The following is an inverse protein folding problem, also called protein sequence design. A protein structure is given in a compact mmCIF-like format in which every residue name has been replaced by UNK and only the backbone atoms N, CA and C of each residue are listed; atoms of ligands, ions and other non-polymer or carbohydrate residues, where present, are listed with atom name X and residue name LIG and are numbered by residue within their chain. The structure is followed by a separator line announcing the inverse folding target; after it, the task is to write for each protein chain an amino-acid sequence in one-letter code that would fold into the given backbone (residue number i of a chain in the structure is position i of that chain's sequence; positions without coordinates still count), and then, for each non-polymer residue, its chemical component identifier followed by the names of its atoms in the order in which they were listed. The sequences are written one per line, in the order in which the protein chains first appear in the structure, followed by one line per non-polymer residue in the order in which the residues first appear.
data_IF_874527381036
#
_entry.id   IF_874527381036
#
_cell.length_a   1.000
_cell.length_b   1.000
_cell.length_c   1.000
_cell.angle_alpha   90.00
_cell.angle_beta   90.00
_cell.angle_gamma   90.00
#
_symmetry.space_group_name_H-M   'P 1'
#
loop_
_entity.id
_entity.type
_entity.pdbx_description
1 polymer ?
#
# COMPACT_ATOMS: atom_id res chain seq x y z
N UNK A 1 18.36 17.04 -36.20
CA UNK A 1 18.25 15.97 -36.61
C UNK A 1 18.37 14.88 -36.18
N UNK A 2 17.11 14.17 -36.19
CA UNK A 2 17.02 13.32 -35.49
C UNK A 2 17.39 12.13 -35.92
N UNK A 3 18.08 11.21 -35.04
CA UNK A 3 18.10 9.80 -35.37
C UNK A 3 17.67 8.86 -35.33
N UNK A 4 17.78 8.38 -36.89
CA UNK A 4 17.20 7.11 -37.22
C UNK A 4 16.59 5.88 -36.22
N UNK A 5 17.95 5.75 -35.49
CA UNK A 5 17.89 4.71 -34.76
C UNK A 5 16.79 4.96 -33.70
N UNK A 6 16.04 5.91 -33.19
CA UNK A 6 15.32 6.26 -32.27
C UNK A 6 13.56 5.41 -32.32
N UNK A 7 13.28 5.19 -33.29
CA UNK A 7 11.77 4.91 -34.22
C UNK A 7 12.09 3.43 -34.15
N UNK A 8 12.88 2.69 -33.94
CA UNK A 8 12.67 1.37 -34.34
C UNK A 8 12.29 0.32 -32.99
N UNK A 9 12.70 0.62 -32.13
CA UNK A 9 12.67 0.38 -30.74
C UNK A 9 11.13 0.22 -30.49
N UNK A 10 10.60 1.40 -30.71
CA UNK A 10 8.75 1.89 -30.49
C UNK A 10 8.11 1.03 -31.54
N UNK A 11 8.35 1.12 -32.83
CA UNK A 11 7.86 0.02 -33.68
C UNK A 11 7.49 -1.53 -33.77
N UNK A 12 8.89 -1.59 -32.86
CA UNK A 12 8.81 -3.43 -32.34
C UNK A 12 8.46 -3.75 -30.68
N UNK A 13 7.63 -2.92 -30.15
CA UNK A 13 7.14 -2.54 -28.95
C UNK A 13 5.74 -2.54 -29.26
N UNK A 14 5.45 -2.06 -30.22
CA UNK A 14 4.27 -1.97 -30.97
C UNK A 14 3.83 -3.28 -31.62
N UNK A 15 4.57 -3.67 -32.58
CA UNK A 15 4.73 -5.08 -33.18
C UNK A 15 4.51 -6.56 -32.00
N UNK A 16 4.92 -6.16 -30.93
CA UNK A 16 4.78 -6.72 -29.31
C UNK A 16 3.48 -6.78 -28.75
N UNK A 17 2.91 -5.75 -28.37
CA UNK A 17 2.10 -5.45 -27.82
C UNK A 17 1.11 -6.02 -28.64
N UNK A 18 0.78 -5.88 -30.22
CA UNK A 18 -0.34 -6.26 -31.17
C UNK A 18 -0.12 -8.07 -30.91
N UNK A 19 0.90 -8.42 -30.80
CA UNK A 19 0.96 -9.62 -30.70
C UNK A 19 0.75 -10.30 -29.27
N UNK A 20 0.39 -9.57 -28.19
CA UNK A 20 -0.55 -10.32 -26.73
C UNK A 20 -1.54 -10.98 -27.06
N UNK A 21 -1.77 -11.90 -26.00
CA UNK A 21 -2.68 -12.59 -25.83
C UNK A 21 -3.95 -11.77 -26.62
N UNK A 22 -4.94 -12.39 -27.29
CA UNK A 22 -6.03 -11.83 -27.20
C UNK A 22 -6.71 -13.28 -27.46
N UNK A 23 -6.49 -14.51 -27.29
CA UNK A 23 -7.10 -15.60 -27.15
C UNK A 23 -7.32 -16.29 -25.81
N UNK A 24 -8.42 -17.28 -25.67
CA UNK A 24 -8.79 -17.43 -24.47
C UNK A 24 -8.75 -18.98 -24.24
N UNK A 25 -7.62 -19.58 -24.69
CA UNK A 25 -6.45 -20.66 -24.19
C UNK A 25 -5.86 -20.04 -23.70
N UNK A 26 -5.30 -20.77 -22.39
CA UNK A 26 -4.50 -20.41 -21.55
C UNK A 26 -3.02 -20.71 -21.90
N UNK A 27 -2.77 -22.22 -22.73
CA UNK A 27 -1.76 -22.56 -23.50
C UNK A 27 -1.06 -21.37 -24.42
N UNK A 28 -2.04 -20.99 -25.18
CA UNK A 28 -2.15 -20.11 -26.18
C UNK A 28 -1.29 -18.40 -25.80
N UNK A 29 -2.29 -18.14 -24.58
CA UNK A 29 -1.79 -16.71 -23.94
C UNK A 29 -0.66 -16.84 -23.50
N UNK A 30 -0.23 -17.92 -22.14
CA UNK A 30 1.32 -18.16 -21.70
C UNK A 30 2.42 -18.09 -22.57
N UNK A 31 1.93 -18.62 -23.66
CA UNK A 31 3.10 -18.44 -24.72
C UNK A 31 3.25 -17.34 -25.71
N UNK A 32 2.25 -16.74 -25.51
CA UNK A 32 2.37 -14.76 -26.56
C UNK A 32 2.93 -14.09 -25.69
N UNK A 33 3.12 -14.51 -24.33
CA UNK A 33 3.52 -13.91 -22.87
C UNK A 33 5.10 -13.60 -23.02
N UNK A 34 4.99 -15.09 -23.26
CA UNK A 34 6.79 -15.63 -23.28
C UNK A 34 7.59 -14.81 -24.40
N UNK A 35 6.69 -15.09 -25.37
CA UNK A 35 7.12 -14.81 -26.74
C UNK A 35 7.22 -13.21 -27.25
N UNK A 36 6.65 -12.39 -25.88
CA UNK A 36 6.73 -10.98 -26.02
C UNK A 36 7.82 -10.22 -24.85
N UNK A 37 8.12 -11.36 -23.65
CA UNK A 37 9.38 -11.21 -22.79
C UNK A 37 10.28 -11.80 -23.57
N UNK A 38 10.42 -12.55 -24.29
CA UNK A 38 11.64 -12.93 -24.88
C UNK A 38 11.69 -12.04 -26.24
N UNK A 39 11.21 -11.55 -26.79
CA UNK A 39 11.76 -10.20 -27.47
C UNK A 39 11.81 -8.79 -27.07
N UNK A 40 11.44 -9.04 -25.81
CA UNK A 40 11.51 -7.48 -24.88
C UNK A 40 13.01 -7.97 -24.26
N UNK A 41 13.41 -8.97 -24.03
CA UNK A 41 14.73 -9.52 -24.00
C UNK A 41 15.66 -8.84 -24.48
N UNK A 42 15.77 -10.03 -25.64
CA UNK A 42 16.65 -9.65 -26.63
C UNK A 42 16.82 -8.61 -27.20
N UNK A 43 15.86 -7.37 -26.73
CA UNK A 43 16.44 -5.92 -27.14
C UNK A 43 16.66 -5.22 -26.36
N UNK A 44 16.20 -5.08 -24.97
CA UNK A 44 16.46 -4.66 -23.20
C UNK A 44 17.88 -4.72 -23.15
N UNK A 45 18.60 -6.37 -23.45
CA UNK A 45 19.99 -6.89 -22.81
C UNK A 45 20.62 -6.60 -24.01
N UNK A 46 20.16 -5.52 -25.39
CA UNK A 46 21.33 -5.23 -26.31
C UNK A 46 22.13 -4.47 -25.32
N UNK A 47 23.31 -3.88 -25.75
CA UNK A 47 23.93 -2.75 -24.90
C UNK A 47 23.73 -1.41 -25.56
N UNK A 48 23.30 -0.64 -24.66
CA UNK A 48 23.62 0.57 -24.90
C UNK A 48 21.60 1.13 -24.96
N UNK A 49 21.16 0.94 -24.69
CA UNK A 49 19.57 1.59 -23.72
C UNK A 49 19.63 2.37 -23.11
N UNK A 50 19.06 3.36 -23.28
CA UNK A 50 19.20 4.74 -22.32
C UNK A 50 18.01 4.79 -21.52
N UNK A 51 18.03 5.68 -20.64
CA UNK A 51 16.83 5.89 -19.88
C UNK A 51 15.75 6.51 -20.81
N UNK A 52 16.14 7.08 -21.90
CA UNK A 52 14.67 7.51 -22.42
C UNK A 52 14.05 6.75 -23.32
N UNK A 53 14.68 5.61 -23.84
CA UNK A 53 14.35 4.19 -24.11
C UNK A 53 13.74 3.30 -23.33
N UNK A 54 13.96 3.12 -22.09
CA UNK A 54 13.27 2.53 -21.18
C UNK A 54 11.52 3.37 -20.67
N UNK A 55 11.86 4.76 -20.73
CA UNK A 55 10.77 5.71 -20.77
C UNK A 55 10.26 5.75 -21.72
N UNK A 56 9.80 5.51 -22.86
CA UNK A 56 9.40 5.36 -23.82
C UNK A 56 8.39 3.84 -24.19
N UNK A 57 9.47 2.60 -24.13
CA UNK A 57 8.49 1.45 -23.74
C UNK A 57 7.78 1.94 -22.59
N UNK A 58 8.29 2.14 -21.71
CA UNK A 58 6.95 1.87 -20.27
C UNK A 58 6.29 2.88 -19.94
N UNK A 59 6.09 4.13 -20.79
CA UNK A 59 4.54 4.71 -21.66
C UNK A 59 4.22 4.51 -22.75
N UNK A 60 4.60 3.64 -23.21
CA UNK A 60 4.05 2.91 -24.36
C UNK A 60 2.93 1.48 -24.32
N UNK A 61 3.20 0.74 -22.77
CA UNK A 61 2.62 0.14 -22.52
C UNK A 61 1.81 0.88 -21.36
N UNK A 62 2.13 1.50 -20.59
CA UNK A 62 0.74 2.10 -19.76
C UNK A 62 -0.19 2.73 -21.13
N UNK A 63 0.14 3.44 -21.68
CA UNK A 63 -0.85 3.57 -22.57
C UNK A 63 -1.77 2.69 -22.87
N UNK A 64 -1.48 2.01 -23.46
CA UNK A 64 -2.38 0.70 -23.87
C UNK A 64 -3.07 0.02 -22.85
N UNK A 65 -2.51 -0.16 -21.29
CA UNK A 65 -3.03 -0.70 -20.92
C UNK A 65 -4.47 0.53 -19.83
N UNK A 66 -4.27 1.93 -20.17
CA UNK A 66 -5.52 2.48 -19.89
C UNK A 66 -6.60 2.53 -21.01
N UNK A 67 -5.94 2.20 -22.76
CA UNK A 67 -7.05 1.92 -23.67
C UNK A 67 -7.88 1.13 -23.56
N UNK A 68 -7.20 -0.25 -22.61
CA UNK A 68 -7.65 -1.42 -22.40
C UNK A 68 -8.37 -1.40 -21.45
N UNK A 69 -7.94 -1.21 -20.42
CA UNK A 69 -9.14 -0.35 -19.15
C UNK A 69 -10.53 0.29 -19.25
N UNK A 70 -10.34 1.50 -20.02
CA UNK A 70 -11.73 1.70 -20.35
C UNK A 70 -12.26 0.92 -21.34
N UNK A 71 -11.56 0.34 -22.14
CA UNK A 71 -12.83 -0.94 -22.75
C UNK A 71 -13.44 -1.94 -22.15
N UNK A 72 -12.31 -2.19 -20.74
CA UNK A 72 -12.81 -3.05 -20.03
C UNK A 72 -13.99 -2.62 -19.17
N UNK A 73 -13.83 -1.87 -18.69
CA UNK A 73 -14.99 -0.74 -18.00
C UNK A 73 -16.38 -0.85 -18.48
N UNK A 74 -15.98 -0.16 -19.77
CA UNK A 74 -16.96 0.35 -20.52
C UNK A 74 -18.13 -1.09 -21.62
N UNK A 75 -17.42 -1.91 -21.18
CA UNK A 75 -17.43 -3.15 -21.72
C UNK A 75 -18.69 -4.54 -20.89
N UNK A 76 -19.86 -4.64 -21.82
CA UNK A 76 -20.81 -5.52 -21.07
C UNK A 76 -20.23 -6.71 -20.39
N UNK A 77 -20.53 -7.53 -19.46
CA UNK A 77 -19.86 -8.61 -18.65
C UNK A 77 -20.37 -9.51 -19.94
N UNK A 78 -19.94 -10.51 -20.24
CA UNK A 78 -20.15 -11.58 -21.44
C UNK A 78 -20.07 -13.04 -20.41
N UNK A 79 -20.83 -13.84 -20.87
CA UNK A 79 -21.27 -14.97 -20.10
C UNK A 79 -20.43 -16.41 -20.89
N UNK A 80 -19.65 -16.00 -22.14
CA UNK A 80 -18.94 -17.11 -22.57
C UNK A 80 -17.84 -16.94 -22.83
N UNK A 81 -17.26 -16.62 -21.82
CA UNK A 81 -15.67 -16.11 -21.69
C UNK A 81 -15.05 -15.11 -23.09
N UNK A 82 -16.21 -15.50 -24.07
CA UNK A 82 -15.39 -14.47 -25.60
C UNK A 82 -16.25 -12.92 -25.43
N UNK A 83 -15.71 -12.09 -25.70
CA UNK A 83 -16.08 -10.76 -25.91
C UNK A 83 -15.48 -9.82 -25.89
N UNK A 84 -15.41 -8.38 -26.06
CA UNK A 84 -14.61 -7.23 -25.68
C UNK A 84 -14.08 -7.29 -24.06
N UNK A 85 -14.99 -7.49 -23.25
CA UNK A 85 -14.26 -7.34 -22.08
C UNK A 85 -13.37 -8.36 -21.60
N UNK A 86 -13.38 -9.89 -21.82
CA UNK A 86 -12.41 -10.68 -21.30
C UNK A 86 -11.15 -10.69 -21.84
N UNK A 87 -11.46 -10.00 -24.05
CA UNK A 87 -10.17 -9.60 -24.16
C UNK A 87 -9.63 -8.35 -23.71
N UNK A 88 -10.34 -7.60 -23.04
CA UNK A 88 -9.12 -6.17 -22.62
C UNK A 88 -8.54 -6.39 -21.48
N UNK A 89 -9.48 -7.09 -20.46
CA UNK A 89 -8.39 -7.94 -19.35
C UNK A 89 -7.36 -8.78 -19.68
N UNK A 90 -7.67 -9.56 -20.43
CA UNK A 90 -6.66 -10.57 -20.89
C UNK A 90 -4.94 -9.33 -21.21
N UNK A 91 -5.02 -8.61 -22.01
CA UNK A 91 -4.02 -7.57 -23.10
C UNK A 91 -3.38 -6.67 -21.53
N UNK A 92 -4.65 -6.06 -20.70
CA UNK A 92 -4.34 -5.41 -19.62
C UNK A 92 -3.36 -6.31 -18.87
N UNK A 93 -3.42 -7.41 -18.61
CA UNK A 93 -3.00 -8.18 -17.58
C UNK A 93 -1.39 -8.59 -18.29
N UNK A 94 -1.80 -8.97 -19.69
CA UNK A 94 0.14 -8.87 -20.12
C UNK A 94 0.94 -7.85 -20.73
N UNK A 95 0.22 -6.98 -20.71
CA UNK A 95 0.50 -5.54 -20.45
C UNK A 95 1.28 -5.17 -19.04
N UNK A 96 0.78 -5.53 -18.06
CA UNK A 96 1.20 -4.80 -17.25
C UNK A 96 2.64 -6.09 -16.51
N UNK A 97 2.26 -7.14 -17.15
CA UNK A 97 3.53 -8.33 -16.85
C UNK A 97 5.01 -7.88 -17.88
N UNK A 98 4.75 -7.59 -18.86
CA UNK A 98 5.57 -6.68 -19.70
C UNK A 98 6.58 -5.10 -19.33
N UNK A 99 5.12 -4.34 -18.64
CA UNK A 99 6.11 -3.65 -17.73
C UNK A 99 6.57 -3.99 -16.82
N UNK A 100 6.11 -4.75 -16.29
CA UNK A 100 7.46 -5.78 -15.15
C UNK A 100 8.43 -6.06 -15.82
N UNK A 101 8.85 -7.08 -16.56
CA UNK A 101 9.68 -7.38 -16.77
C UNK A 101 10.73 -6.75 -17.61
N UNK A 102 9.86 -5.30 -18.08
CA UNK A 102 10.76 -4.18 -18.43
C UNK A 102 11.55 -3.31 -17.33
N UNK A 103 11.10 -3.00 -16.64
CA UNK A 103 11.74 -2.41 -14.91
C UNK A 103 12.30 -3.43 -14.50
N UNK A 104 12.72 -4.91 -14.30
CA UNK A 104 13.51 -5.99 -14.02
C UNK A 104 14.42 -5.66 -14.34
N UNK A 105 14.56 -5.58 -16.53
CA UNK A 105 15.84 -5.42 -16.74
C UNK A 105 16.36 -4.49 -17.01
N UNK A 106 15.64 -3.86 -16.91
CA UNK A 106 16.05 -1.72 -16.73
C UNK A 106 16.58 -1.35 -15.54
N UNK A 107 16.52 -2.09 -14.12
CA UNK A 107 16.53 -1.41 -13.08
C UNK A 107 17.54 -0.37 -12.83
N UNK A 108 18.65 -0.32 -13.19
CA UNK A 108 19.73 0.08 -12.94
C UNK A 108 20.24 1.14 -13.89
N UNK A 109 19.85 0.96 -15.41
CA UNK A 109 19.71 2.49 -16.29
C UNK A 109 18.38 3.20 -15.88
N UNK A 110 16.96 2.74 -15.46
CA UNK A 110 15.92 3.98 -14.84
C UNK A 110 16.83 4.56 -14.20
N UNK A 111 16.25 6.01 -14.38
CA UNK A 111 16.78 6.93 -13.72
C UNK A 111 15.58 7.88 -13.33
N UNK A 112 15.49 8.24 -11.98
CA UNK A 112 14.46 9.44 -11.51
C UNK A 112 13.39 9.21 -12.05
N UNK A 113 13.23 10.49 -12.79
CA UNK A 113 12.23 10.88 -13.88
C UNK A 113 11.20 9.98 -14.24
N UNK A 114 11.98 8.79 -14.70
CA UNK A 114 11.17 7.12 -15.40
C UNK A 114 10.42 6.92 -14.48
N UNK A 115 11.58 6.68 -13.64
CA UNK A 115 10.57 5.68 -12.44
C UNK A 115 9.64 6.29 -11.36
N UNK A 116 9.52 7.72 -11.25
CA UNK A 116 8.49 9.06 -11.02
C UNK A 116 7.46 8.68 -11.78
N UNK A 117 7.48 8.77 -12.82
CA UNK A 117 6.60 8.77 -13.82
C UNK A 117 5.98 7.26 -13.71
N UNK A 118 6.80 6.16 -13.75
CA UNK A 118 6.18 4.94 -13.78
C UNK A 118 4.80 4.67 -12.10
N UNK A 119 5.89 5.59 -11.62
CA UNK A 119 5.14 5.32 -9.83
C UNK A 119 3.74 6.18 -10.32
N UNK A 120 3.73 7.51 -10.62
CA UNK A 120 2.58 8.38 -11.17
C UNK A 120 1.56 7.83 -11.42
N UNK A 121 1.99 7.11 -12.98
CA UNK A 121 1.11 5.99 -14.02
C UNK A 121 0.55 4.83 -12.65
N UNK A 122 0.89 4.11 -11.98
CA UNK A 122 0.49 3.23 -10.69
C UNK A 122 -0.09 3.36 -10.14
N UNK A 123 -0.11 4.61 -9.47
CA UNK A 123 -1.14 5.02 -8.33
C UNK A 123 -2.13 5.92 -9.36
N UNK A 124 -2.61 6.54 -10.24
CA UNK A 124 -3.42 6.96 -10.77
C UNK A 124 -4.29 5.61 -11.57
N UNK A 125 -3.74 4.67 -11.96
CA UNK A 125 -4.25 3.55 -13.05
C UNK A 125 -4.85 2.64 -12.52
N UNK A 126 -4.22 1.96 -11.19
CA UNK A 126 -4.99 0.44 -10.55
C UNK A 126 -6.27 0.79 -9.76
N UNK A 127 -6.41 2.14 -9.41
CA UNK A 127 -7.64 2.36 -8.26
C UNK A 127 -8.97 2.23 -9.50
N UNK A 128 -10.05 1.86 -9.11
CA UNK A 128 -11.08 2.20 -9.59
C UNK A 128 -11.99 3.57 -9.69
N UNK A 129 -12.32 4.24 -10.50
CA UNK A 129 -13.29 5.03 -10.36
C UNK A 129 -14.84 5.26 -9.96
N UNK A 130 -15.10 4.05 -9.81
CA UNK A 130 -16.31 4.17 -8.90
C UNK A 130 -15.85 4.40 -7.30
N UNK A 131 -14.64 4.05 -6.76
CA UNK A 131 -13.89 4.16 -5.13
C UNK A 131 -14.48 2.47 -4.92
N UNK A 132 -14.78 1.58 -5.51
CA UNK A 132 -15.09 0.62 -5.13
C UNK A 132 -13.98 -0.23 -4.34
N UNK A 133 -12.24 0.10 -4.94
CA UNK A 133 -11.28 -0.44 -4.86
C UNK A 133 -10.03 -0.59 -5.92
N UNK A 134 -9.62 -2.08 -6.26
CA UNK A 134 -8.90 -1.14 -7.11
C UNK A 134 -8.90 -2.73 -8.50
N UNK A 135 -8.60 -2.40 -9.52
CA UNK A 135 -8.87 -3.12 -11.01
C UNK A 135 -7.96 -4.48 -10.69
N UNK A 136 -8.85 -5.38 -10.51
CA UNK A 136 -8.13 -6.96 -9.78
C UNK A 136 -7.26 -7.20 -11.50
N UNK A 137 -7.29 -6.86 -12.48
CA UNK A 137 -6.47 -7.88 -13.34
C UNK A 137 -5.29 -6.77 -13.57
N UNK A 138 -5.27 -5.46 -13.38
CA UNK A 138 -3.75 -5.30 -12.59
C UNK A 138 -2.82 -5.33 -11.77
N UNK A 139 -3.53 -5.56 -10.83
CA UNK A 139 -2.81 -5.63 -9.32
C UNK A 139 -1.74 -6.34 -9.19
N UNK A 140 -1.72 -7.98 -10.19
CA UNK A 140 -0.23 -8.53 -9.35
C UNK A 140 0.80 -7.70 -10.62
N UNK A 141 0.78 -7.30 -11.70
CA UNK A 141 1.78 -7.02 -12.59
C UNK A 141 2.28 -5.53 -12.09
N UNK A 142 1.02 -4.57 -11.49
CA UNK A 142 1.45 -3.33 -10.89
C UNK A 142 2.32 -3.17 -9.58
N UNK A 143 1.51 -4.44 -8.60
CA UNK A 143 2.09 -4.30 -7.38
C UNK A 143 3.60 -4.79 -7.78
N UNK A 144 4.14 -5.55 -8.33
CA UNK A 144 5.50 -6.22 -8.88
C UNK A 144 5.69 -4.81 -9.49
N UNK A 145 5.53 -4.05 -10.08
CA UNK A 145 6.27 -3.15 -10.60
C UNK A 145 6.65 -1.90 -9.49
N UNK A 146 5.98 -1.51 -8.69
CA UNK A 146 6.02 -0.85 -7.44
C UNK A 146 7.25 -1.61 -6.62
N UNK A 147 6.94 -2.75 -6.15
CA UNK A 147 7.81 -3.60 -5.24
C UNK A 147 9.41 -3.40 -5.93
N UNK A 148 9.66 -3.70 -7.76
CA UNK A 148 11.09 -3.28 -7.96
C UNK A 148 11.49 -2.26 -7.82
N UNK A 149 10.54 -0.84 -8.12
CA UNK A 149 11.21 0.25 -8.06
C UNK A 149 11.52 1.16 -6.45
N UNK A 150 10.74 0.23 -6.03
CA UNK A 150 10.81 0.71 -4.86
C UNK A 150 11.87 0.22 -3.79
N UNK A 151 12.34 -1.15 -4.16
CA UNK A 151 13.12 -1.84 -3.31
C UNK A 151 14.91 -1.34 -3.78
N UNK A 152 14.70 -0.42 -4.75
CA UNK A 152 15.98 -0.19 -5.37
C UNK A 152 16.15 1.48 -4.51
N UNK A 153 17.91 1.15 -4.11
CA UNK A 153 17.81 2.25 -2.66
C UNK A 153 17.79 3.87 -3.52
N UNK A 154 19.12 3.92 -5.06
CA UNK A 154 18.92 5.11 -5.49
C UNK A 154 17.47 6.01 -5.85
N UNK A 155 16.25 4.83 -6.04
CA UNK A 155 14.81 5.39 -6.68
C UNK A 155 14.35 6.07 -5.55
N UNK A 156 14.23 5.99 -4.12
CA UNK A 156 13.91 5.88 -3.45
C UNK A 156 14.74 6.97 -1.95
N UNK A 157 15.86 7.09 -2.43
CA UNK A 157 16.66 8.46 -1.48
C UNK A 157 16.31 9.69 -2.19
N UNK A 158 16.02 9.85 -3.50
CA UNK A 158 15.85 10.85 -4.31
C UNK A 158 14.17 11.31 -3.86
N UNK A 159 13.52 10.20 -3.61
CA UNK A 159 11.69 10.90 -3.69
C UNK A 159 11.52 11.58 -2.68
N UNK A 160 10.74 12.85 -3.11
CA UNK A 160 10.22 13.99 -2.31
C UNK A 160 9.14 13.35 -1.20
N UNK A 161 9.66 14.40 0.10
CA UNK A 161 8.66 13.50 0.99
C UNK A 161 6.69 13.54 0.73
N UNK A 162 6.50 14.55 -0.14
CA UNK A 162 5.28 14.34 -0.44
C UNK A 162 4.61 13.33 -1.29
N UNK A 163 5.69 12.72 -1.94
CA UNK A 163 5.92 11.67 -3.14
C UNK A 163 5.67 10.33 -2.32
N UNK A 164 6.65 10.49 -1.52
CA UNK A 164 6.92 9.45 -0.98
C UNK A 164 5.63 8.73 0.54
N UNK A 165 5.21 9.67 1.09
CA UNK A 165 3.72 9.64 1.83
C UNK A 165 2.64 9.43 0.59
N UNK A 166 2.27 9.71 -0.41
CA UNK A 166 1.31 9.30 -1.14
C UNK A 166 1.29 8.03 -1.65
N UNK A 167 3.00 7.66 -2.25
CA UNK A 167 3.02 5.65 -2.30
C UNK A 167 2.83 5.17 -1.18
N UNK A 168 3.09 5.20 -0.11
CA UNK A 168 2.85 4.62 1.03
C UNK A 168 1.62 4.87 1.78
N UNK A 169 0.70 5.77 1.50
CA UNK A 169 -0.23 5.85 1.61
C UNK A 169 -0.77 5.17 0.72
N UNK A 170 -0.90 4.93 -0.74
CA UNK A 170 -1.38 4.04 -2.08
C UNK A 170 -0.97 2.87 -1.81
N UNK A 171 0.49 2.31 -0.79
CA UNK A 171 0.64 0.90 -0.57
C UNK A 171 -0.09 0.50 0.62
N UNK A 172 -0.65 1.31 1.49
CA UNK A 172 -1.38 1.32 2.91
C UNK A 172 -2.80 0.58 2.55
N UNK A 173 -3.20 2.09 1.87
CA UNK A 173 -4.52 1.66 1.22
C UNK A 173 -5.14 0.15 0.28
N UNK A 174 -3.83 -0.16 -0.41
CA UNK A 174 -4.19 -1.38 -1.61
C UNK A 174 -4.02 -2.50 -0.94
N UNK A 175 -3.06 -2.32 0.05
CA UNK A 175 -3.10 -3.77 1.24
C UNK A 175 -4.34 -4.28 1.93
N UNK A 176 -4.95 -2.98 2.23
CA UNK A 176 -6.28 -3.57 2.60
C UNK A 176 -7.29 -4.09 1.85
N UNK A 177 -7.49 -3.16 0.92
CA UNK A 177 -8.76 -3.89 0.04
C UNK A 177 -8.58 -4.97 -0.83
N UNK A 178 -7.05 -4.96 -0.67
CA UNK A 178 -6.67 -6.75 -1.05
C UNK A 178 -6.23 -8.08 -0.42
N UNK A 179 -6.14 -7.61 1.34
CA UNK A 179 -6.58 -8.67 2.21
C UNK A 179 -7.61 -9.39 2.35
N UNK A 180 -7.72 -10.44 2.37
CA UNK A 180 -8.38 -11.47 2.30
C UNK A 180 -9.65 -11.19 3.78
N UNK A 181 -10.52 -11.41 3.50
CA UNK A 181 -11.17 -11.64 4.59
C UNK A 181 -11.13 -12.99 5.40
N UNK A 182 -10.48 -13.04 6.32
CA UNK A 182 -9.87 -14.51 6.98
C UNK A 182 -11.45 -15.20 7.16
N UNK A 183 -11.71 -16.03 6.29
CA UNK A 183 -12.49 -16.98 6.11
C UNK A 183 -11.91 -18.12 7.42
N UNK A 184 -12.76 -17.86 8.71
CA UNK A 184 -12.44 -19.38 9.90
C UNK A 184 -11.91 -20.17 9.41
N UNK A 185 -10.48 -21.25 9.77
CA UNK A 185 -10.33 -22.06 9.52
C UNK A 185 -11.67 -23.43 9.63
N UNK A 186 -12.24 -23.60 8.68
CA UNK A 186 -13.07 -24.89 8.24
C UNK A 186 -12.48 -25.76 9.34
N UNK A 187 -13.45 -26.21 10.44
CA UNK A 187 -13.61 -26.84 11.59
C UNK A 187 -12.51 -28.21 10.91
N UNK A 188 -11.54 -28.13 11.04
CA UNK A 188 -10.39 -29.21 11.57
C UNK A 188 -11.55 -30.86 11.33
N UNK A 189 -11.52 -31.10 10.62
CA UNK A 189 -12.28 -32.66 10.31
C UNK A 189 -11.20 -33.11 12.20
N UNK A 190 -11.89 -33.29 13.35
CA UNK A 190 -10.81 -33.69 14.61
C UNK A 190 -11.44 -35.49 13.69
N UNK A 191 -9.97 -35.89 13.76
CA UNK A 191 -9.80 -37.80 14.00
C UNK A 191 -11.06 -38.27 15.18
N UNK A 192 -11.68 -38.80 14.35
CA UNK A 192 -13.12 -39.92 15.14
C UNK A 192 -11.82 -41.29 15.53
N UNK A 193 -12.00 -41.15 16.34
CA UNK A 193 -11.16 -42.49 16.79
C UNK A 193 -12.80 -43.79 16.52
N UNK A 194 -11.70 -44.79 16.23
CA UNK A 194 -13.27 -45.94 15.75
C UNK A 194 -13.60 -46.55 17.01
N UNK A 195 -14.92 -46.27 17.13
CA UNK A 195 -15.87 -47.05 17.53
C UNK A 195 -16.42 -48.51 17.09
N UNK A 196 -16.08 -49.29 17.28
CA UNK A 196 -16.13 -50.81 17.10
C UNK A 196 -17.78 -51.04 17.52
N UNK A 197 -18.74 -51.35 16.55
CA UNK A 197 -19.30 -52.26 16.59
C UNK A 197 -20.21 -52.65 15.33
N UNK A 198 -20.93 -53.84 15.26
CA UNK A 198 -20.95 -54.65 14.23
C UNK A 198 -22.65 -54.48 13.81
N UNK A 199 -22.59 -54.45 12.11
CA UNK A 199 -23.91 -55.08 11.51
C UNK A 199 -24.94 -55.29 11.96
N UNK A 200 -26.21 -55.73 11.23
CA UNK A 200 -26.62 -55.39 9.65
C UNK A 200 -27.92 -54.63 8.64
N UNK A 201 -27.01 -54.73 7.34
CA UNK A 201 -28.22 -55.01 6.20
C UNK A 201 -29.16 -53.89 5.70
N UNK A 202 -28.88 -53.40 4.23
CA UNK A 202 -29.84 -53.03 3.73
C UNK A 202 -29.23 -52.33 2.55
N UNK A 203 -29.60 -52.77 1.47
CA UNK A 203 -29.87 -52.56 0.07
C UNK A 203 -29.59 -51.22 -0.81
N UNK A 204 -28.62 -51.31 -1.83
CA UNK A 204 -28.51 -50.47 -2.78
C UNK A 204 -29.88 -49.62 -3.51
N UNK A 205 -29.39 -48.08 -4.02
CA UNK A 205 -28.97 -48.21 -5.48
C UNK A 205 -27.98 -46.95 -5.54
N UNK A 206 -27.26 -47.61 -6.72
CA UNK A 206 -26.37 -46.75 -7.63
C UNK A 206 -27.00 -44.71 -7.83
N UNK A 207 -26.07 -43.82 -7.22
CA UNK A 207 -26.33 -42.94 -8.25
C UNK A 207 -25.08 -42.64 -9.34
N UNK A 208 -25.30 -42.86 -10.60
CA UNK A 208 -24.01 -42.20 -11.30
C UNK A 208 -24.05 -40.51 -11.11
N UNK A 209 -22.97 -40.12 -11.09
CA UNK A 209 -22.31 -38.41 -11.18
C UNK A 209 -21.19 -38.37 -11.49
N UNK A 210 -21.38 -38.30 -12.72
CA UNK A 210 -19.92 -38.09 -13.85
C UNK A 210 -19.29 -36.57 -13.45
N UNK A 211 -18.11 -36.86 -12.58
CA UNK A 211 -17.45 -35.77 -12.12
C UNK A 211 -16.57 -35.24 -13.48
N UNK A 212 -17.25 -34.79 -14.51
CA UNK A 212 -16.29 -33.39 -15.00
C UNK A 212 -16.24 -32.17 -14.95
N UNK A 213 -14.86 -31.55 -14.44
CA UNK A 213 -14.68 -30.33 -14.60
C UNK A 213 -15.33 -28.85 -13.24
N UNK A 214 -14.36 -29.39 -12.65
CA UNK A 214 -13.83 -27.95 -11.72
C UNK A 214 -12.14 -28.36 -11.17
N UNK A 215 -11.40 -27.58 -12.31
CA UNK A 215 -9.47 -27.92 -12.07
C UNK A 215 -9.00 -26.34 -12.66
N UNK A 216 -10.08 -25.30 -13.24
CA UNK A 216 -9.59 -24.10 -13.83
C UNK A 216 -9.40 -23.20 -13.42
N UNK A 217 -9.87 -22.73 -12.24
CA UNK A 217 -9.60 -21.80 -10.96
C UNK A 217 -8.21 -21.20 -10.06
N UNK A 218 -7.74 -22.35 -10.27
CA UNK A 218 -6.86 -22.28 -9.10
C UNK A 218 -5.15 -21.67 -9.73
N UNK A 219 -4.67 -21.20 -10.88
CA UNK A 219 -3.68 -20.37 -11.21
C UNK A 219 -3.79 -19.27 -11.01
N UNK A 220 -4.93 -18.22 -10.83
CA UNK A 220 -5.21 -17.21 -10.74
C UNK A 220 -5.32 -16.71 -9.66
N UNK A 221 -5.92 -17.42 -8.50
CA UNK A 221 -6.29 -18.10 -7.24
C UNK A 221 -4.57 -18.12 -6.56
N UNK A 222 -4.13 -18.66 -7.01
CA UNK A 222 -2.62 -19.37 -6.35
C UNK A 222 -1.30 -18.02 -6.11
N UNK A 223 -1.72 -17.16 -7.45
CA UNK A 223 -0.78 -15.70 -7.66
C UNK A 223 -1.66 -15.02 -6.15
N UNK A 224 -2.78 -14.87 -6.40
CA UNK A 224 -3.32 -13.56 -5.66
C UNK A 224 -3.08 -14.48 -3.73
N UNK A 225 -3.41 -15.56 -3.46
CA UNK A 225 -2.99 -16.41 -2.41
C UNK A 225 -1.89 -16.31 -1.81
N UNK A 226 -0.63 -16.55 -2.77
CA UNK A 226 0.86 -15.97 -2.39
C UNK A 226 0.61 -14.65 -2.07
N UNK A 227 0.30 -13.59 -2.58
CA UNK A 227 0.40 -12.23 -2.10
C UNK A 227 -0.71 -11.89 -1.18
N UNK A 228 -1.82 -13.03 -0.49
CA UNK A 228 -2.69 -12.90 0.34
C UNK A 228 -2.18 -12.99 1.93
N UNK A 229 -1.81 -14.44 1.77
CA UNK A 229 -0.66 -14.99 3.00
C UNK A 229 0.38 -13.66 3.45
N UNK A 230 1.15 -13.04 2.25
CA UNK A 230 1.99 -11.84 2.54
C UNK A 230 1.19 -10.87 3.37
N UNK A 231 -0.08 -10.66 3.44
CA UNK A 231 -1.21 -9.43 3.69
C UNK A 231 -0.89 -9.56 5.23
N UNK A 232 -1.82 -10.88 5.32
CA UNK A 232 -2.19 -10.71 6.51
C UNK A 232 -0.63 -10.35 7.57
N UNK A 233 0.18 -11.06 7.65
CA UNK A 233 1.97 -11.14 8.27
C UNK A 233 2.13 -9.94 7.73
N UNK A 234 2.17 -8.78 6.76
CA UNK A 234 2.62 -7.24 6.67
C UNK A 234 1.97 -6.20 7.63
N UNK A 235 0.83 -6.69 8.26
CA UNK A 235 -0.21 -5.73 8.99
C UNK A 235 0.44 -6.12 10.53
N UNK A 236 0.77 -7.67 11.09
CA UNK A 236 1.36 -7.86 11.82
C UNK A 236 2.97 -7.24 12.39
N UNK A 237 3.88 -7.13 10.96
CA UNK A 237 4.74 -6.83 10.68
C UNK A 237 4.72 -5.07 10.84
N UNK A 238 3.78 -5.00 10.47
CA UNK A 238 3.97 -3.52 10.60
C UNK A 238 3.04 -2.66 12.50
N UNK A 239 2.53 -3.77 12.88
CA UNK A 239 2.35 -3.25 14.06
C UNK A 239 3.34 -3.67 15.19
N UNK A 240 3.88 -4.74 14.43
CA UNK A 240 5.54 -4.99 15.61
C UNK A 240 6.51 -3.83 15.37
N UNK A 241 6.51 -2.93 13.68
CA UNK A 241 7.05 -1.82 13.52
C UNK A 241 6.91 -1.42 14.37
N UNK A 242 5.73 -0.35 14.41
CA UNK A 242 5.49 0.51 15.44
C UNK A 242 5.66 0.48 16.85
N UNK A 243 5.60 -0.85 17.42
CA UNK A 243 5.73 -1.08 18.68
C UNK A 243 7.47 -1.09 18.68
N UNK A 244 7.85 -1.66 17.94
CA UNK A 244 9.43 -1.49 18.18
C UNK A 244 10.37 -0.04 17.76
N UNK A 245 9.34 1.06 17.54
CA UNK A 245 9.50 2.12 17.04
C UNK A 245 9.62 3.11 18.12
N UNK A 246 8.28 1.94 18.67
CA UNK A 246 7.59 3.12 20.41
C UNK A 246 8.72 2.91 21.50
N UNK A 247 9.24 1.08 21.32
CA UNK A 247 9.59 1.21 22.28
C UNK A 247 11.20 2.01 22.36
N UNK A 248 11.74 1.54 21.43
CA UNK A 248 12.94 2.52 20.99
C UNK A 248 13.12 3.83 20.97
N UNK A 249 12.07 4.69 21.01
CA UNK A 249 11.82 6.16 21.29
C UNK A 249 12.00 6.53 23.11
N UNK A 250 10.94 5.37 23.39
CA UNK A 250 10.88 5.90 24.65
C UNK A 250 11.73 5.05 25.84
N UNK A 251 12.79 4.33 25.47
CA UNK A 251 14.09 4.05 26.18
C UNK A 251 15.07 4.85 26.34
N UNK A 252 15.19 6.20 25.18
CA UNK A 252 15.69 7.11 24.88
C UNK A 252 15.59 8.34 26.65
N UNK A 253 16.44 8.48 26.77
CA UNK A 253 16.15 9.81 28.11
C UNK A 253 15.40 11.10 27.25
N UNK A 254 14.27 11.66 28.33
CA UNK A 254 13.60 13.03 27.59
C UNK A 254 14.38 14.07 27.17
N UNK A 255 15.73 14.32 27.58
CA UNK A 255 16.41 14.75 26.65
C UNK A 255 16.96 14.47 25.51
N UNK A 256 16.90 13.08 24.97
CA UNK A 256 17.48 12.69 24.06
C UNK A 256 16.25 12.53 22.90
N UNK A 257 15.03 12.50 23.34
CA UNK A 257 13.31 12.69 22.80
C UNK A 257 13.46 14.47 22.22
N UNK A 258 12.18 14.40 21.06
CA UNK A 258 12.28 15.31 20.80
C UNK A 258 11.66 16.79 21.40
N UNK A 259 12.67 17.48 20.92
CA UNK A 259 12.51 19.11 22.15
C UNK A 259 11.81 19.88 21.80
N UNK A 260 11.01 20.78 22.14
CA UNK A 260 10.29 21.61 21.53
C UNK A 260 11.26 22.71 21.05
N UNK A 261 12.48 23.08 21.75
CA UNK A 261 13.37 23.58 21.26
C UNK A 261 14.14 23.11 19.67
N UNK A 262 13.89 22.30 19.12
CA UNK A 262 14.12 21.94 17.87
C UNK A 262 12.95 21.93 17.25
N UNK A 263 11.54 23.01 17.51
CA UNK A 263 10.92 23.27 16.84
C UNK A 263 10.82 24.12 16.50
N UNK A 264 10.25 25.11 15.16
CA UNK A 264 9.77 26.36 15.19
C UNK A 264 7.88 26.55 14.44
N UNK A 265 7.23 27.07 14.94
CA UNK A 265 5.82 27.31 14.44
C UNK A 265 6.14 28.28 12.99
N UNK A 266 5.03 27.55 12.30
CA UNK A 266 5.54 28.34 11.22
C UNK A 266 4.55 29.55 11.11
N UNK A 267 5.27 30.82 10.42
CA UNK A 267 4.47 31.89 10.38
C UNK A 267 4.40 31.88 8.30
N UNK A 268 3.11 32.91 7.88
CA UNK A 268 2.97 33.20 6.64
C UNK A 268 3.63 34.06 6.04
N UNK A 269 4.52 34.82 6.92
CA UNK A 269 6.06 35.53 6.23
C UNK A 269 7.11 34.93 6.25
N UNK A 270 7.14 33.22 5.94
CA UNK A 270 8.45 32.34 6.20
C UNK A 270 8.90 32.65 4.56
N UNK A 271 10.14 32.52 4.40
CA UNK A 271 10.93 32.20 2.49
C UNK A 271 9.94 31.35 1.86
N UNK A 272 10.08 31.49 0.75
CA UNK A 272 9.90 30.25 -0.16
C UNK A 272 10.59 29.19 -0.46
N UNK A 273 11.98 29.23 0.11
CA UNK A 273 13.07 28.37 0.37
C UNK A 273 13.48 27.27 0.60
N UNK A 274 12.35 27.32 2.14
CA UNK A 274 12.07 26.57 3.62
C UNK A 274 11.66 25.46 3.50
N UNK A 275 11.20 24.97 1.77
CA UNK A 275 10.62 23.46 1.96
C UNK A 275 11.26 22.43 2.62
N UNK A 276 11.18 22.43 3.73
CA UNK A 276 12.16 20.73 4.86
C UNK A 276 10.89 20.21 4.56
N UNK A 277 11.23 19.02 4.73
CA UNK A 277 10.53 17.97 4.30
C UNK A 277 10.05 17.20 6.10
N UNK A 278 10.45 17.77 7.02
CA UNK A 278 10.22 17.50 8.57
C UNK A 278 9.17 19.09 9.46
N UNK A 279 8.10 19.28 8.17
CA UNK A 279 7.39 20.48 8.73
C UNK A 279 6.19 19.49 8.43
N UNK A 280 5.01 19.88 9.21
CA UNK A 280 3.54 19.96 9.71
C UNK A 280 2.92 21.26 9.30
N UNK A 281 1.46 21.07 9.42
CA UNK A 281 0.34 22.33 9.17
C UNK A 281 1.18 23.79 10.42
N UNK A 282 0.90 23.21 11.55
CA UNK A 282 1.16 24.39 12.69
C UNK A 282 2.84 24.60 12.87
N UNK A 283 3.67 23.52 13.17
CA UNK A 283 5.14 23.62 13.34
C UNK A 283 5.95 22.58 12.21
N UNK A 284 7.21 23.22 12.26
CA UNK A 284 8.24 22.58 11.51
C UNK A 284 9.48 22.31 12.40
N UNK A 285 10.83 21.51 11.87
CA UNK A 285 11.58 21.10 12.73
C UNK A 285 12.91 21.86 11.92
N UNK A 286 13.84 22.27 12.85
CA UNK A 286 15.07 23.20 13.23
C UNK A 286 16.05 22.21 12.27
N UNK A 287 16.37 22.95 10.88
CA UNK A 287 17.10 22.23 10.37
C UNK A 287 18.64 22.03 11.18
N UNK A 288 19.71 20.82 10.88
CA UNK A 288 20.98 20.25 11.24
C UNK A 288 20.76 20.01 12.87
N UNK A 289 20.23 19.13 13.03
CA UNK A 289 20.09 18.45 14.25
C UNK A 289 19.93 17.12 13.92
N UNK A 290 21.21 16.32 12.98
CA UNK A 290 20.43 14.41 13.31
C UNK A 290 19.24 14.20 13.92
N UNK A 291 19.91 14.35 15.72
CA UNK A 291 19.23 13.67 16.79
C UNK A 291 17.41 13.85 16.69
N UNK A 292 17.68 15.34 16.20
CA UNK A 292 15.69 15.61 16.21
C UNK A 292 14.99 15.86 14.89
N UNK A 293 15.97 15.20 13.75
CA UNK A 293 15.62 14.57 12.81
C UNK A 293 14.58 13.33 13.26
N UNK A 294 15.97 12.28 13.51
CA UNK A 294 15.55 10.92 13.92
C UNK A 294 14.50 10.95 14.95
N UNK A 295 14.47 11.86 15.71
CA UNK A 295 12.92 11.86 16.66
C UNK A 295 11.71 12.38 16.17
N UNK A 296 11.65 13.52 15.26
CA UNK A 296 10.85 13.42 14.55
C UNK A 296 10.23 12.71 13.50
N UNK A 297 11.31 12.42 12.57
CA UNK A 297 10.86 10.84 11.70
C UNK A 297 10.34 9.21 12.56
N UNK A 298 11.00 9.42 13.22
CA UNK A 298 9.81 8.03 14.48
C UNK A 298 8.64 8.61 14.63
N UNK A 299 8.20 10.03 15.50
CA UNK A 299 6.66 10.24 15.39
C UNK A 299 6.30 10.21 14.12
N UNK A 300 6.80 11.08 13.06
CA UNK A 300 5.86 10.85 11.81
C UNK A 300 5.68 9.97 11.48
N UNK A 301 6.33 8.95 11.06
CA UNK A 301 6.18 7.29 10.65
C UNK A 301 5.31 6.41 11.76
N UNK A 302 5.21 6.46 12.69
CA UNK A 302 4.55 5.87 13.62
C UNK A 302 3.34 6.77 13.52
N UNK A 303 2.99 7.65 13.38
CA UNK A 303 1.81 8.34 13.11
C UNK A 303 1.15 8.27 11.48
N UNK A 304 1.98 7.85 10.93
CA UNK A 304 1.30 7.84 9.55
C UNK A 304 1.02 6.02 9.02
N UNK A 305 1.89 5.47 9.57
CA UNK A 305 1.76 3.87 9.95
C UNK A 305 0.57 3.49 10.74
N UNK A 306 0.19 3.96 11.95
CA UNK A 306 -1.18 4.19 12.47
C UNK A 306 -2.31 4.60 11.65
N UNK A 307 -2.53 5.72 11.38
CA UNK A 307 -3.60 6.60 10.40
C UNK A 307 -3.66 5.40 9.37
N UNK A 308 -2.71 4.96 8.54
CA UNK A 308 -3.30 4.21 7.42
C UNK A 308 -3.84 2.49 7.68
N UNK A 309 -2.96 1.86 9.18
CA UNK A 309 -3.63 1.12 9.76
C UNK A 309 -5.41 1.26 10.10
N UNK A 310 -5.40 2.70 10.92
CA UNK A 310 -7.01 2.88 10.96
C UNK A 310 -8.11 3.20 9.86
N UNK A 311 -7.37 3.58 8.53
CA UNK A 311 -8.20 3.80 7.99
C UNK A 311 -8.77 2.32 6.45
N UNK A 312 -8.06 1.69 7.16
CA UNK A 312 -7.66 0.46 6.82
C UNK A 312 -9.41 -0.19 7.22
N UNK A 313 -9.14 -0.19 8.75
CA UNK A 313 -10.33 -0.88 9.54
C UNK A 313 -11.83 0.08 9.01
N UNK A 314 -11.66 1.14 9.13
CA UNK A 314 -12.99 1.69 8.31
C UNK A 314 -13.56 1.60 7.71
N UNK A 315 -12.76 1.07 6.17
CA UNK A 315 -13.39 0.91 5.05
C UNK A 315 -13.49 -0.86 5.38
N UNK A 316 -13.16 -1.61 5.85
CA UNK A 316 -13.76 -2.69 6.13
C UNK A 316 -15.19 -2.94 6.97
N UNK A 317 -15.30 -1.78 8.21
CA UNK A 317 -16.78 -1.97 8.97
C UNK A 317 -17.75 -1.29 7.90
N UNK A 318 -16.87 -0.11 6.97
CA UNK A 318 -18.29 -0.08 5.82
C UNK A 318 -18.71 -0.70 5.08
N UNK A 319 -18.17 -2.07 4.46
CA UNK A 319 -18.63 -2.76 3.91
C UNK A 319 -19.62 -3.80 4.11
N UNK A 320 -19.72 -3.98 5.48
CA UNK A 320 -20.87 -4.47 6.13
C UNK A 320 -20.03 -6.40 6.38
N UNK A 321 -18.96 -5.92 6.61
CA UNK A 321 -18.35 -7.35 6.99
C UNK A 321 -18.71 -7.56 8.42
N UNK A 322 -20.09 -8.22 8.66
CA UNK A 322 -20.25 -9.10 10.03
C UNK A 322 -19.38 -9.87 10.57
N UNK A 323 -17.80 -9.16 11.21
CA UNK A 323 -16.44 -10.37 12.04
C UNK A 323 -17.44 -10.75 13.03
N UNK A 324 -17.98 -12.07 12.85
CA UNK A 324 -18.63 -12.44 14.57
C UNK A 324 -17.42 -12.36 15.26
N UNK A 325 -17.40 -12.11 16.56
CA UNK A 325 -16.49 -11.93 17.73
C UNK A 325 -15.47 -12.86 17.78
N UNK A 326 -14.48 -13.57 16.91
CA UNK A 326 -13.44 -14.15 17.60
C UNK A 326 -12.67 -13.65 18.66
N UNK A 327 -12.34 -14.42 19.60
CA UNK A 327 -11.80 -14.25 20.68
C UNK A 327 -10.45 -13.85 20.58
N UNK A 328 -10.32 -12.48 21.20
CA UNK A 328 -9.37 -11.80 21.92
C UNK A 328 -8.32 -11.37 20.96
N UNK A 329 -9.11 -10.38 19.59
CA UNK A 329 -8.31 -9.59 18.68
C UNK A 329 -8.46 -7.92 19.41
N UNK A 330 -6.87 -7.88 19.98
CA UNK A 330 -7.03 -6.77 20.98
C UNK A 330 -7.46 -5.25 19.86
N UNK A 331 -8.47 -4.96 19.82
CA UNK A 331 -8.65 -4.32 18.81
C UNK A 331 -8.47 -2.39 19.39
N UNK A 332 -7.18 -2.02 18.83
CA UNK A 332 -6.72 -0.94 19.56
C UNK A 332 -7.41 0.00 18.54
N UNK A 333 -8.22 1.04 19.29
CA UNK A 333 -8.58 2.38 18.62
C UNK A 333 -7.12 3.32 19.52
N UNK A 334 -5.98 3.05 18.03
CA UNK A 334 -4.28 3.84 18.56
C UNK A 334 -4.84 5.00 19.17
N UNK A 335 -5.60 5.97 18.88
CA UNK A 335 -6.04 7.15 19.14
C UNK A 335 -6.36 7.40 21.23
N UNK A 336 -7.37 6.73 21.37
CA UNK A 336 -7.29 5.68 22.65
C UNK A 336 -6.40 5.78 23.02
N UNK A 337 -5.63 4.52 23.06
CA UNK A 337 -4.70 3.66 23.32
C UNK A 337 -3.52 4.81 23.88
N UNK A 338 -3.00 5.60 22.75
CA UNK A 338 -2.42 7.12 23.07
C UNK A 338 -2.94 8.42 24.23
N UNK A 339 -4.38 8.56 23.91
CA UNK A 339 -4.43 9.23 25.21
C UNK A 339 -5.15 8.60 26.68
N UNK A 340 -5.04 7.27 26.66
CA UNK A 340 -4.74 6.15 28.00
C UNK A 340 -3.65 6.28 28.42
N UNK A 341 -2.34 6.17 27.70
CA UNK A 341 -1.19 6.30 27.44
C UNK A 341 -0.64 7.66 28.52
N UNK A 342 -1.26 8.74 28.30
CA UNK A 342 -1.19 10.39 28.96
C UNK A 342 -1.47 9.99 30.29
N UNK A 343 -1.68 9.00 31.08
CA UNK A 343 -1.91 8.51 32.48
C UNK A 343 -0.77 7.41 32.87
N UNK A 344 -0.13 6.97 31.83
CA UNK A 344 0.69 5.88 32.22
C UNK A 344 2.02 6.82 33.97
N UNK A 345 2.35 6.00 34.54
CA UNK A 345 3.06 6.49 35.65
C UNK A 345 4.86 6.67 34.79
N UNK A 346 5.15 6.13 34.01
CA UNK A 346 6.18 6.72 32.88
C UNK A 346 6.47 8.02 32.12
N UNK A 347 7.05 8.94 32.66
CA UNK A 347 7.62 10.26 31.95
C UNK A 347 7.39 10.39 30.92
N UNK A 348 8.35 9.11 29.95
CA UNK A 348 9.03 9.46 28.61
C UNK A 348 7.53 8.53 27.84
N UNK A 349 7.09 7.65 28.58
CA UNK A 349 6.01 7.00 27.97
C UNK A 349 4.97 8.00 27.69
N UNK A 350 4.27 8.92 28.68
CA UNK A 350 3.31 9.79 28.96
C UNK A 350 4.04 11.06 27.37
N UNK A 351 5.27 11.16 27.47
CA UNK A 351 5.47 12.41 26.64
C UNK A 351 5.52 11.86 25.20
N UNK A 352 5.94 10.62 24.80
CA UNK A 352 5.78 9.45 23.67
C UNK A 352 4.16 10.34 23.16
N UNK A 353 3.29 9.83 24.36
CA UNK A 353 1.93 9.85 24.00
C UNK A 353 1.42 10.96 23.82
N UNK A 354 1.87 12.41 24.37
CA UNK A 354 1.38 13.48 23.97
C UNK A 354 1.89 13.51 22.96
N UNK A 355 3.37 13.86 22.35
CA UNK A 355 3.86 14.10 21.38
C UNK A 355 3.26 13.33 19.81
N UNK A 356 2.88 12.07 19.64
CA UNK A 356 2.20 11.20 19.00
C UNK A 356 0.92 11.83 18.74
N UNK A 357 0.00 12.35 19.74
CA UNK A 357 -1.58 13.15 19.52
C UNK A 357 -1.49 14.29 19.34
N UNK A 358 -0.34 14.94 19.54
CA UNK A 358 -0.10 16.12 18.79
C UNK A 358 0.22 16.25 17.00
N UNK A 359 1.11 15.21 16.99
CA UNK A 359 1.09 14.70 15.53
C UNK A 359 -0.06 14.19 14.71
N UNK A 360 -0.53 13.48 15.44
CA UNK A 360 -2.19 12.72 14.79
C UNK A 360 -2.91 14.18 14.25
N UNK A 361 -2.83 14.89 15.61
CA UNK A 361 -3.74 16.36 15.48
C UNK A 361 -3.26 16.86 14.07
N UNK A 362 -2.13 16.85 13.42
CA UNK A 362 -1.61 17.53 12.23
C UNK A 362 -1.56 16.92 11.05
N UNK A 363 -1.89 15.71 11.27
CA UNK A 363 -1.64 14.38 9.89
C UNK A 363 -2.65 14.67 9.80
N UNK A 364 -4.04 13.94 10.49
CA UNK A 364 -5.04 13.36 10.71
C UNK A 364 -6.03 13.82 10.79
N UNK A 365 -6.98 13.71 9.35
CA UNK A 365 -8.50 14.37 9.75
C UNK A 365 -9.52 13.90 11.36
N UNK A 366 -9.41 14.28 12.26
CA UNK A 366 -10.43 13.68 13.14
C UNK A 366 -11.78 13.89 13.12
N UNK A 367 -13.11 13.08 13.54
CA UNK A 367 -13.97 13.20 13.65
C UNK A 367 -14.02 14.18 14.76
N UNK A 368 -15.59 15.25 14.62
CA UNK A 368 -15.89 16.28 15.99
C UNK A 368 -15.97 15.67 17.09
N UNK A 369 -15.95 14.38 17.24
CA UNK A 369 -15.76 13.72 18.76
C UNK A 369 -14.90 13.44 19.30
N UNK A 370 -13.91 13.11 18.03
CA UNK A 370 -12.24 12.71 18.72
C UNK A 370 -11.51 14.29 18.96
N UNK A 371 -12.57 14.89 17.92
CA UNK A 371 -11.58 16.31 18.13
C UNK A 371 -12.06 17.38 19.68
N UNK A 372 -13.15 17.08 20.08
CA UNK A 372 -13.81 17.09 21.73
C UNK A 372 -13.04 16.16 23.03
N UNK A 373 -12.77 14.80 22.56
CA UNK A 373 -11.82 14.00 23.28
C UNK A 373 -10.54 14.71 23.53
N UNK A 374 -9.89 15.07 21.94
CA UNK A 374 -8.55 15.24 22.51
C UNK A 374 -8.63 16.88 22.89
N UNK A 375 -9.17 17.47 22.58
CA UNK A 375 -9.10 19.24 23.62
C UNK A 375 -9.53 18.93 25.00
N UNK A 376 -10.34 17.89 25.42
CA UNK A 376 -10.74 17.83 27.24
C UNK A 376 -9.74 17.34 27.57
N UNK A 377 -8.90 16.35 26.57
CA UNK A 377 -7.91 15.33 27.71
C UNK A 377 -6.61 16.32 27.38
N UNK A 378 -5.93 17.29 26.82
CA UNK A 378 -4.92 18.25 26.77
C UNK A 378 -5.36 19.56 27.66
N UNK A 379 -6.17 19.68 27.64
CA UNK A 379 -6.65 21.10 28.02
C UNK A 379 -6.68 20.65 29.87
N UNK A 380 -7.14 19.43 30.26
CA UNK A 380 -6.78 18.83 31.49
C UNK A 380 -5.56 19.00 31.62
N UNK A 381 -4.16 18.81 30.83
CA UNK A 381 -3.35 18.68 31.01
C UNK A 381 -2.15 20.94 31.12
N UNK A 382 -3.18 21.47 30.74
CA UNK A 382 -2.17 22.76 30.86
C UNK A 382 -2.30 23.65 32.46
N UNK A 383 -2.87 22.66 33.44
CA UNK A 383 -3.17 22.60 34.13
C UNK A 383 -1.97 21.51 34.75
N UNK A 384 -1.54 20.95 34.33
CA UNK A 384 -0.23 20.13 35.32
C UNK A 384 1.07 21.02 35.12
N UNK A 385 1.56 20.84 36.19
CA UNK A 385 2.92 21.77 36.27
C UNK A 385 4.42 21.34 35.98
N UNK A 386 3.74 20.27 34.73
CA UNK A 386 5.07 20.17 33.90
C UNK A 386 5.08 20.95 32.94
N UNK A 387 6.25 22.00 32.68
CA UNK A 387 6.45 22.76 31.19
C UNK A 387 6.79 21.86 29.98
N UNK A 388 6.88 20.75 30.10
CA UNK A 388 7.31 19.79 28.94
C UNK A 388 5.91 19.19 28.54
N UNK A 389 5.25 19.53 29.14
CA UNK A 389 4.09 18.79 28.81
C UNK A 389 3.02 19.66 28.73
N UNK A 390 3.08 20.83 29.14
CA UNK A 390 2.02 21.95 28.75
C UNK A 390 2.60 22.36 27.60
N UNK A 391 3.82 22.73 27.27
CA UNK A 391 4.12 23.00 25.96
C UNK A 391 3.52 22.41 24.99
N UNK A 392 3.62 21.11 24.90
CA UNK A 392 3.54 20.27 23.76
C UNK A 392 1.55 20.04 23.86
N UNK A 393 1.27 20.11 25.08
CA UNK A 393 -0.37 20.02 25.25
C UNK A 393 -1.30 21.25 24.09
N UNK A 394 -0.44 22.29 24.65
CA UNK A 394 -0.41 23.66 23.49
C UNK A 394 -0.61 23.55 22.35
N UNK A 395 0.54 22.90 21.95
CA UNK A 395 1.20 22.85 20.40
C UNK A 395 -0.08 22.01 19.63
N UNK A 396 -0.44 20.77 20.54
CA UNK A 396 -1.53 19.75 19.99
C UNK A 396 -2.56 20.75 19.90
N UNK A 397 -3.52 21.39 21.04
CA UNK A 397 -4.82 22.67 20.99
C UNK A 397 -4.17 23.33 19.28
N UNK A 398 -3.25 24.07 19.58
CA UNK A 398 -3.28 25.25 18.16
C UNK A 398 -3.60 24.99 17.02
N UNK A 399 -3.63 24.06 16.39
CA UNK A 399 -4.27 23.13 15.13
C UNK A 399 -5.99 24.28 15.00
N UNK A 400 -6.40 23.50 16.00
CA UNK A 400 -7.91 24.10 16.09
C UNK A 400 -8.36 25.29 16.72
N UNK A 401 -7.63 25.96 17.09
CA UNK A 401 -8.24 27.57 17.57
C UNK A 401 -7.67 28.85 16.12
N UNK A 402 -6.49 27.53 14.83
CA UNK A 402 -6.27 28.48 13.73
C UNK A 402 -6.97 28.26 12.97
N UNK A 403 -8.23 27.70 12.62
CA UNK A 403 -8.86 27.60 11.85
C UNK A 403 -10.47 28.57 12.08
#
# INVERSE_FOLDING_TARGET
MADPDDNHHLHDVRAAIKRLPTAANIGDCQKREDEAKFELTKRVTKPGLTDKDYHDILTRFAQENLDQRSLWLHAKPSKTGSGKRPKAQRIMMSCAECMRHTVELGLLTIRYKTMRALVDHILQALPDPSGSGYIDPLVPGYIKCLRLVLQHPPHVEHLPVKESSATMKFCLEAFTALAPETQPPGATKRYATPAMTPDPSGEAPARREGASSQRNASSSHAAVDDLLIDTADLRIDLENLIEAMHAEYVKRTEREQLQLEDIRLRCASEYPYDESPFNLPVFRLKPGNPRSEYSWAVLFFVTDLVNALQSTRSQADRRGVQETPSKKRRTSDYLQDYLRQLSSPQSSEKLFALQIITFIVQQVRLTTEDIRLVLERLTSRLSDGNPVTLNWAMLGTARYECS
#
